data_IF_674133281256
#
_entry.id   IF_674133281256
#
_cell.length_a   1.000
_cell.length_b   1.000
_cell.length_c   1.000
_cell.angle_alpha   90.00
_cell.angle_beta   90.00
_cell.angle_gamma   90.00
#
_symmetry.space_group_name_H-M   'P 1'
#
loop_
_entity.id
_entity.type
_entity.pdbx_description
1 polymer ?
#
# COMPACT_ATOMS: atom_id res chain seq x y z
N UNK A 1 -12.21 -6.64 -1.63
CA UNK A 1 -11.64 -5.83 -2.52
C UNK A 1 -10.14 -6.61 -2.91
N UNK A 2 -9.54 -7.03 -4.23
CA UNK A 2 -8.55 -7.47 -3.77
C UNK A 2 -7.38 -6.40 -3.36
N UNK A 3 -7.60 -5.46 -3.70
CA UNK A 3 -6.38 -4.27 -2.90
C UNK A 3 -6.15 -4.74 -0.95
N UNK A 4 -7.40 -4.94 0.00
CA UNK A 4 -7.72 -5.59 0.66
C UNK A 4 -6.95 -6.83 1.72
N UNK A 5 -7.20 -8.19 -0.12
CA UNK A 5 -6.35 -8.77 0.09
C UNK A 5 -4.66 -9.18 -0.04
N UNK A 6 -4.63 -8.24 -1.05
CA UNK A 6 -3.41 -7.74 -1.60
C UNK A 6 -2.31 -7.40 -0.46
N UNK A 7 -2.95 -6.18 0.38
CA UNK A 7 -2.03 -5.93 1.95
C UNK A 7 -1.67 -6.38 2.83
N UNK A 8 -3.13 -7.40 2.91
CA UNK A 8 -2.93 -8.62 3.98
C UNK A 8 -1.98 -9.54 3.78
N UNK A 9 -1.60 -10.13 2.71
CA UNK A 9 -0.95 -10.76 1.93
C UNK A 9 0.40 -10.01 2.51
N UNK A 10 0.68 -9.33 2.05
CA UNK A 10 1.95 -8.55 1.62
C UNK A 10 2.67 -8.47 3.73
N UNK A 11 1.60 -7.62 4.50
CA UNK A 11 1.85 -7.87 6.18
C UNK A 11 2.35 -9.27 6.60
N UNK A 12 0.99 -10.75 5.77
CA UNK A 12 1.22 -11.34 6.27
C UNK A 12 2.47 -12.48 5.95
N UNK A 13 3.16 -11.57 4.64
CA UNK A 13 4.07 -12.41 4.57
C UNK A 13 5.12 -11.87 4.94
N UNK A 14 5.65 -10.69 5.53
CA UNK A 14 6.41 -9.96 6.43
C UNK A 14 6.80 -10.62 7.59
N UNK A 15 5.37 -10.84 8.62
CA UNK A 15 5.54 -11.99 9.63
C UNK A 15 6.22 -13.38 9.52
N UNK A 16 5.66 -13.59 8.45
CA UNK A 16 6.36 -14.93 8.37
C UNK A 16 8.00 -14.97 8.38
N UNK A 17 8.15 -14.46 7.18
CA UNK A 17 10.19 -14.39 6.77
C UNK A 17 10.31 -12.57 7.13
N UNK A 18 10.74 -12.75 8.43
CA UNK A 18 11.19 -11.18 9.11
C UNK A 18 12.70 -10.94 8.20
N UNK A 19 13.33 -12.43 8.46
CA UNK A 19 14.79 -12.05 7.77
C UNK A 19 15.15 -11.36 6.76
N UNK A 20 13.96 -12.10 5.93
CA UNK A 20 13.52 -11.33 4.27
C UNK A 20 13.43 -10.35 4.22
N UNK A 21 12.80 -9.93 4.61
CA UNK A 21 11.85 -8.40 4.85
C UNK A 21 13.35 -7.69 5.55
N UNK A 22 13.65 -7.65 6.16
CA UNK A 22 14.69 -6.99 6.88
C UNK A 22 16.36 -6.76 5.54
N UNK A 23 15.91 -7.42 4.50
CA UNK A 23 16.75 -6.94 3.62
C UNK A 23 16.22 -6.65 2.74
N UNK A 24 14.98 -6.22 2.71
CA UNK A 24 14.20 -5.21 1.77
C UNK A 24 14.31 -3.79 2.60
N UNK A 25 14.58 -3.87 4.04
CA UNK A 25 14.11 -2.10 4.71
C UNK A 25 15.62 -1.91 5.45
N UNK A 26 16.37 -3.02 5.36
CA UNK A 26 17.72 -2.49 5.96
C UNK A 26 18.54 -1.81 4.80
N UNK A 27 19.91 -0.54 5.56
CA UNK A 27 20.48 -0.34 4.93
C UNK A 27 21.67 -1.84 4.14
N UNK A 28 21.81 -1.97 3.12
CA UNK A 28 22.51 -3.13 2.25
C UNK A 28 24.02 -3.32 2.96
N UNK A 29 24.38 -3.99 3.49
CA UNK A 29 25.42 -4.43 4.11
C UNK A 29 26.71 -4.31 3.69
N UNK A 30 27.58 -3.60 4.38
CA UNK A 30 28.85 -3.12 3.56
C UNK A 30 29.23 -4.58 2.73
N UNK A 31 29.26 -5.04 1.22
CA UNK A 31 29.86 -5.88 0.53
C UNK A 31 29.45 -6.03 -0.68
N UNK A 32 30.15 -6.74 -1.87
CA UNK A 32 30.50 -6.38 -2.99
C UNK A 32 28.79 -6.65 -3.45
N UNK A 33 28.26 -5.15 -3.95
CA UNK A 33 27.01 -5.61 -4.96
C UNK A 33 26.82 -6.34 -5.91
N UNK A 34 26.75 -7.71 -5.59
CA UNK A 34 26.86 -8.40 -7.09
C UNK A 34 25.21 -7.41 -8.25
N UNK A 35 26.33 -7.15 -9.36
CA UNK A 35 25.39 -6.87 -10.14
C UNK A 35 23.88 -7.41 -10.19
N UNK A 36 23.08 -7.28 -9.55
CA UNK A 36 21.33 -7.01 -9.72
C UNK A 36 20.94 -6.28 -10.52
N UNK A 37 21.30 -6.74 -11.51
CA UNK A 37 20.98 -6.68 -13.35
C UNK A 37 19.16 -5.18 -12.86
N UNK A 38 19.66 -4.21 -14.17
CA UNK A 38 18.31 -3.24 -13.43
C UNK A 38 17.27 -3.86 -14.56
N UNK A 39 16.30 -5.05 -14.08
CA UNK A 39 15.05 -5.32 -13.88
C UNK A 39 14.58 -4.99 -12.96
N UNK A 40 13.49 -3.63 -13.50
CA UNK A 40 12.78 -2.91 -12.31
C UNK A 40 11.82 -4.04 -11.67
N UNK A 41 11.18 -3.82 -10.19
CA UNK A 41 11.59 -5.00 -9.82
C UNK A 41 9.86 -5.36 -10.06
N UNK A 42 10.36 -6.87 -10.71
CA UNK A 42 8.31 -7.55 -11.07
C UNK A 42 7.69 -7.52 -10.16
N UNK A 43 7.94 -7.45 -8.59
CA UNK A 43 6.85 -7.40 -7.64
C UNK A 43 5.88 -6.94 -7.19
N UNK A 44 5.91 -5.66 -8.33
CA UNK A 44 5.39 -4.27 -8.10
C UNK A 44 4.15 -4.46 -9.32
N UNK A 45 4.30 -5.32 -10.41
CA UNK A 45 3.46 -5.58 -10.98
C UNK A 45 1.67 -5.86 -10.33
N UNK A 46 1.63 -6.87 -9.47
CA UNK A 46 0.24 -7.14 -9.30
C UNK A 46 -0.42 -5.84 -8.52
N UNK A 47 0.55 -4.98 -8.02
CA UNK A 47 -0.04 -3.79 -6.86
C UNK A 47 -0.47 -2.74 -8.20
N UNK A 48 0.58 -2.69 -9.23
CA UNK A 48 -0.04 -2.08 -10.34
C UNK A 48 -1.53 -2.33 -11.62
N UNK A 49 -1.62 -3.38 -11.26
CA UNK A 49 -2.70 -3.89 -12.32
C UNK A 49 -3.70 -3.85 -11.35
N UNK A 50 -3.85 -4.12 -9.90
CA UNK A 50 -5.13 -3.95 -9.08
C UNK A 50 -5.30 -2.46 -8.57
N UNK A 51 -4.21 -1.21 -8.84
CA UNK A 51 -4.84 -0.10 -8.52
C UNK A 51 -4.91 0.06 -10.13
N UNK A 52 -4.75 0.27 -11.32
CA UNK A 52 -5.25 0.42 -12.33
C UNK A 52 -6.66 -0.08 -12.31
N UNK A 53 -7.09 -1.33 -12.41
CA UNK A 53 -8.41 -2.07 -12.28
C UNK A 53 -9.26 -0.94 -11.50
N UNK A 54 -8.75 -0.31 -10.13
CA UNK A 54 -9.63 0.13 -9.30
C UNK A 54 -9.77 1.68 -10.06
N UNK A 55 -9.13 2.55 -10.33
CA UNK A 55 -9.30 3.57 -11.10
C UNK A 55 -10.14 3.40 -12.29
N UNK A 56 -10.05 2.28 -13.34
CA UNK A 56 -10.81 2.35 -14.15
C UNK A 56 -12.27 2.05 -14.15
N UNK A 57 -12.69 1.42 -13.15
CA UNK A 57 -14.01 1.09 -12.48
C UNK A 57 -14.49 1.87 -11.87
N UNK A 58 -13.67 3.12 -11.67
CA UNK A 58 -14.22 4.33 -10.53
C UNK A 58 -14.51 4.07 -9.44
N UNK A 59 -13.62 3.12 -8.47
CA UNK A 59 -13.81 3.00 -7.55
C UNK A 59 -12.82 3.40 -6.65
N UNK A 60 -11.28 3.80 -7.45
CA UNK A 60 -10.36 4.47 -7.12
C UNK A 60 -10.68 6.26 -7.66
N UNK A 61 -10.23 7.33 -6.98
CA UNK A 61 -10.44 8.51 -7.47
C UNK A 61 -9.62 8.20 -9.52
N UNK A 62 -10.11 8.96 -10.09
CA UNK A 62 -9.04 9.56 -11.41
C UNK A 62 -7.19 10.03 -10.74
N UNK A 63 -6.18 9.44 -10.80
CA UNK A 63 -5.37 9.53 -10.40
C UNK A 63 -3.78 8.59 -11.02
N UNK A 64 -2.69 9.83 -10.94
CA UNK A 64 -2.13 8.59 -11.76
C UNK A 64 -1.15 7.09 -10.97
N UNK A 65 -1.54 5.71 -11.70
CA UNK A 65 -1.55 4.72 -10.73
C UNK A 65 -0.19 4.23 -10.76
N UNK A 66 0.77 5.04 -10.83
CA UNK A 66 2.21 4.52 -10.39
C UNK A 66 2.29 6.05 -9.07
N UNK A 67 1.64 6.63 -9.33
CA UNK A 67 1.37 7.76 -8.03
C UNK A 67 0.90 6.89 -6.60
N UNK A 68 -0.11 6.61 -6.97
CA UNK A 68 -1.29 5.72 -6.12
C UNK A 68 -0.66 4.65 -5.37
N UNK A 69 -0.28 3.65 -6.22
CA UNK A 69 0.61 2.78 -5.97
C UNK A 69 2.00 2.99 -5.37
N UNK A 70 2.36 3.72 -5.62
CA UNK A 70 3.55 4.26 -4.95
C UNK A 70 3.50 4.71 -3.37
N UNK A 71 2.22 5.44 -3.66
CA UNK A 71 2.08 5.74 -2.21
C UNK A 71 1.45 4.27 -1.07
N UNK A 72 0.13 4.15 -1.48
CA UNK A 72 0.01 2.95 -0.81
C UNK A 72 1.05 2.06 -0.62
N UNK A 73 1.33 1.39 -1.40
CA UNK A 73 3.40 1.18 -0.56
C UNK A 73 3.81 1.33 0.24
N UNK A 74 4.16 2.49 0.50
CA UNK A 74 5.21 3.37 1.40
C UNK A 74 4.34 3.56 2.76
N UNK A 75 2.76 3.68 2.19
CA UNK A 75 2.21 3.67 4.11
C UNK A 75 2.13 2.52 4.16
N UNK A 76 2.25 1.37 3.41
CA UNK A 76 1.81 -0.32 3.87
C UNK A 76 2.81 -0.31 4.62
N UNK A 77 4.29 -0.46 3.86
CA UNK A 77 5.80 -0.76 4.22
C UNK A 77 6.06 -0.21 5.33
N UNK A 78 5.49 1.11 5.47
CA UNK A 78 5.58 1.84 6.62
C UNK A 78 5.05 0.60 8.18
N UNK A 79 3.77 0.84 8.16
CA UNK A 79 3.17 0.18 9.05
C UNK A 79 3.53 -0.92 9.29
N UNK A 80 3.70 -1.83 8.97
CA UNK A 80 4.80 -3.29 8.52
C UNK A 80 5.65 -3.22 9.47
N UNK A 81 6.57 -2.46 8.78
CA UNK A 81 7.93 -2.24 9.26
C UNK A 81 7.76 -1.73 11.09
N UNK A 82 6.56 -0.59 11.38
CA UNK A 82 7.05 -0.29 12.20
C UNK A 82 6.33 -1.38 13.64
N UNK A 83 5.33 -2.29 12.75
CA UNK A 83 5.23 -3.67 13.60
C UNK A 83 6.10 -4.04 13.66
N UNK A 84 7.14 -4.60 12.70
CA UNK A 84 8.42 -5.25 13.27
C UNK A 84 9.27 -4.83 14.03
N UNK A 85 9.01 -3.36 14.25
CA UNK A 85 10.23 -2.96 14.92
C UNK A 85 10.02 -2.33 16.76
N UNK A 86 8.95 -1.38 16.02
CA UNK A 86 8.51 -0.74 17.06
C UNK A 86 7.56 -1.76 18.10
N UNK A 87 6.46 -2.10 17.61
CA UNK A 87 5.39 -2.35 18.67
C UNK A 87 4.98 -3.70 18.10
N UNK A 88 6.18 -4.35 18.39
CA UNK A 88 6.31 -6.08 17.94
C UNK A 88 5.39 -6.62 18.75
N UNK A 89 5.27 -6.43 20.10
CA UNK A 89 4.91 -6.96 21.19
C UNK A 89 3.19 -6.49 21.73
N UNK A 90 2.81 -5.18 20.76
CA UNK A 90 1.66 -4.84 20.82
C UNK A 90 0.64 -5.82 20.95
N UNK A 91 -0.41 -5.88 21.77
CA UNK A 91 -2.02 -6.59 21.58
C UNK A 91 -2.36 -6.14 20.87
N UNK A 92 -2.08 -4.35 20.26
CA UNK A 92 -2.91 -3.28 19.46
C UNK A 92 -2.46 -3.74 18.00
N UNK A 93 -1.26 -4.10 17.95
CA UNK A 93 -1.15 -4.14 16.12
C UNK A 93 -2.15 -4.27 14.83
N UNK A 94 -2.24 -5.65 15.65
CA UNK A 94 -3.29 -5.48 14.58
C UNK A 94 -4.67 -4.16 14.26
N UNK A 95 -5.19 -3.78 15.03
CA UNK A 95 -5.87 -2.32 15.24
C UNK A 95 -4.93 -1.61 14.45
N UNK A 96 -3.85 -1.29 14.63
CA UNK A 96 -2.90 0.05 13.83
C UNK A 96 -3.11 -0.75 12.69
N UNK A 97 -2.69 -2.26 12.06
CA UNK A 97 -2.30 -2.47 10.58
C UNK A 97 -4.40 -1.84 9.79
N UNK A 98 -5.09 -2.52 10.46
CA UNK A 98 -6.33 -2.33 10.01
C UNK A 98 -7.06 -0.95 9.75
N UNK A 99 -6.43 -0.08 11.32
CA UNK A 99 -6.78 1.38 10.86
C UNK A 99 -6.15 2.16 9.97
N UNK A 100 -4.74 1.92 9.42
CA UNK A 100 -3.82 2.47 8.53
C UNK A 100 -4.21 1.89 7.32
N UNK A 101 -5.11 0.72 7.05
CA UNK A 101 -5.23 0.25 5.94
C UNK A 101 -7.02 0.81 5.24
N UNK A 102 -7.49 0.89 6.37
CA UNK A 102 -8.56 1.44 6.12
C UNK A 102 -8.61 3.06 5.97
N UNK A 103 -7.94 3.81 6.39
CA UNK A 103 -7.43 5.18 5.81
C UNK A 103 -6.25 5.09 4.96
N UNK A 104 -6.03 4.19 4.29
CA UNK A 104 -5.15 4.37 2.95
C UNK A 104 -6.38 4.05 1.99
N UNK A 105 -7.54 3.46 1.75
CA UNK A 105 -8.17 2.90 1.14
C UNK A 105 -9.11 3.99 0.99
N UNK A 106 -9.50 4.77 2.29
CA UNK A 106 -10.19 6.05 1.95
C UNK A 106 -9.90 7.24 1.21
N UNK A 107 -8.34 7.44 1.47
CA UNK A 107 -8.36 8.87 1.08
C UNK A 107 -7.64 8.09 -0.65
N UNK A 108 -8.25 6.87 -1.28
CA UNK A 108 -8.23 7.09 -2.96
C UNK A 108 -9.62 6.46 -3.38
N UNK A 109 -10.73 7.00 -2.14
CA UNK A 109 -11.96 5.69 -3.11
C UNK A 109 -12.34 7.28 -3.59
N UNK A 110 -13.36 7.42 -4.91
CA UNK A 110 -14.04 8.13 -5.43
C UNK A 110 -14.57 8.96 -4.23
N UNK A 111 -14.83 10.18 -3.82
CA UNK A 111 -15.62 11.00 -3.30
C UNK A 111 -16.68 10.74 -4.36
N UNK A 112 -18.50 10.98 -3.89
CA UNK A 112 -19.25 11.57 -4.57
C UNK A 112 -19.07 12.63 -5.67
N UNK A 113 -18.25 12.75 -6.59
CA UNK A 113 -18.31 13.74 -7.36
C UNK A 113 -19.86 14.09 -7.91
N UNK A 114 -20.87 14.27 -6.98
CA UNK A 114 -22.42 14.34 -8.11
C UNK A 114 -23.54 14.73 -7.24
N UNK A 115 -22.95 15.22 -5.91
CA UNK A 115 -23.99 15.79 -5.21
C UNK A 115 -23.98 17.14 -4.52
N UNK A 116 -23.27 17.65 -5.08
CA UNK A 116 -22.66 18.97 -4.20
C UNK A 116 -22.93 19.78 -5.24
N UNK A 117 -23.22 19.59 -6.47
CA UNK A 117 -23.19 21.00 -7.80
C UNK A 117 -24.33 21.36 -8.24
N UNK A 118 -25.31 20.20 -7.73
CA UNK A 118 -26.70 20.32 -8.49
C UNK A 118 -27.38 21.27 -7.28
N UNK A 119 -27.35 20.92 -6.24
CA UNK A 119 -28.26 21.93 -5.53
C UNK A 119 -27.65 23.76 -5.61
N UNK A 120 -26.48 23.74 -6.13
CA UNK A 120 -26.54 25.47 -6.26
C UNK A 120 -26.86 26.65 -7.18
N UNK A 121 -27.90 25.72 -8.17
CA UNK A 121 -28.38 26.02 -9.56
C UNK A 121 -30.34 26.73 -9.11
N UNK A 122 -30.31 26.49 -8.21
CA UNK A 122 -31.48 26.61 -7.23
C UNK A 122 -31.82 27.60 -6.63
N UNK A 123 -31.62 28.91 -6.60
CA UNK A 123 -31.81 30.06 -6.06
C UNK A 123 -32.14 31.39 -6.65
#
# INVERSE_FOLDING_TARGET
SDMRALCRAYRRWAIEHQGLYGLIVGEPAPGPRGDLGVRGPQWREPLLEIVDALVDEGIFRAADVHEAATAIWASLHGIVSLELSVWRESPSAEQYFETQLAAILRSWTAGDAGAGAAAAGAV
#
